data_IF_955548770221
#
_entry.id   IF_955548770221
#
_cell.length_a   1.000
_cell.length_b   1.000
_cell.length_c   1.000
_cell.angle_alpha   90.00
_cell.angle_beta   90.00
_cell.angle_gamma   90.00
#
_symmetry.space_group_name_H-M   'P 1'
#
loop_
_entity.id
_entity.type
_entity.pdbx_description
1 polymer ?
#
# COMPACT_ATOMS: atom_id res chain seq x y z
N UNK A 1 -19.82 84.31 16.31
CA UNK A 1 -20.83 83.51 15.87
C UNK A 1 -20.87 82.49 14.51
N UNK A 2 -19.22 82.03 14.78
CA UNK A 2 -19.22 80.69 13.92
C UNK A 2 -18.27 79.49 15.14
N UNK A 3 -18.38 80.05 16.38
CA UNK A 3 -17.67 78.95 17.27
C UNK A 3 -18.62 77.31 17.66
N UNK A 4 -19.82 77.54 17.76
CA UNK A 4 -20.83 76.21 18.07
C UNK A 4 -21.35 75.41 16.88
N UNK A 5 -20.80 75.70 15.81
CA UNK A 5 -21.07 74.84 14.59
C UNK A 5 -19.50 73.95 14.08
N UNK A 6 -18.29 74.22 14.93
CA UNK A 6 -16.86 72.91 14.90
C UNK A 6 -17.33 72.00 15.86
N UNK A 7 -17.69 72.31 17.51
CA UNK A 7 -18.33 71.43 18.30
C UNK A 7 -19.17 70.19 17.72
N UNK A 8 -19.65 70.52 17.36
CA UNK A 8 -21.40 69.68 16.55
C UNK A 8 -20.45 68.84 15.44
N UNK A 9 -19.70 68.90 14.41
CA UNK A 9 -19.31 67.91 13.93
C UNK A 9 -17.98 67.05 14.52
N UNK A 10 -17.27 67.61 15.49
CA UNK A 10 -16.25 66.42 16.02
C UNK A 10 -17.17 65.27 16.54
N UNK A 11 -18.21 65.51 17.40
CA UNK A 11 -19.18 64.95 17.89
C UNK A 11 -19.51 63.11 17.06
N UNK A 12 -19.79 63.47 15.70
CA UNK A 12 -20.38 62.80 14.63
C UNK A 12 -19.19 61.24 14.20
N UNK A 13 -17.83 62.05 14.40
CA UNK A 13 -16.81 60.98 13.52
C UNK A 13 -16.01 60.23 14.71
N UNK A 14 -17.01 60.07 15.39
CA UNK A 14 -16.12 59.08 16.96
C UNK A 14 -17.37 57.83 16.93
N UNK A 15 -18.22 57.55 17.02
CA UNK A 15 -19.73 56.62 16.32
C UNK A 15 -19.27 55.58 15.64
N UNK A 16 -18.69 55.57 14.32
CA UNK A 16 -18.16 55.04 13.47
C UNK A 16 -17.13 53.52 13.35
N UNK A 17 -16.40 53.33 14.81
CA UNK A 17 -14.89 52.25 15.03
C UNK A 17 -15.81 51.68 15.92
N UNK A 18 -16.65 50.48 15.84
CA UNK A 18 -16.58 49.68 16.46
C UNK A 18 -15.97 48.22 15.84
N UNK A 19 -14.83 47.82 17.00
CA UNK A 19 -14.08 46.39 15.74
C UNK A 19 -15.45 45.53 16.54
N UNK A 20 -15.20 44.97 14.87
CA UNK A 20 -16.10 43.86 15.22
C UNK A 20 -15.07 42.65 15.14
N UNK A 21 -15.15 41.94 16.59
CA UNK A 21 -15.07 41.09 16.98
C UNK A 21 -15.31 39.85 15.84
N UNK A 22 -14.73 39.35 15.14
CA UNK A 22 -14.92 38.11 14.35
C UNK A 22 -14.44 36.85 15.13
N UNK A 23 -15.70 36.50 15.98
CA UNK A 23 -15.22 34.87 16.53
C UNK A 23 -15.18 34.42 15.17
N UNK A 24 -13.99 33.38 15.15
CA UNK A 24 -14.37 32.58 14.42
C UNK A 24 -14.92 31.19 14.76
N UNK A 25 -16.07 30.96 14.22
CA UNK A 25 -16.72 29.38 14.85
C UNK A 25 -15.84 28.11 14.32
N UNK A 26 -15.21 27.60 15.43
CA UNK A 26 -14.53 26.28 15.30
C UNK A 26 -15.58 25.28 14.65
N UNK A 27 -14.37 24.80 13.83
CA UNK A 27 -15.04 23.84 12.66
C UNK A 27 -14.24 22.25 12.63
N UNK A 28 -15.02 21.41 12.22
CA UNK A 28 -14.45 20.66 12.15
C UNK A 28 -13.20 20.51 11.34
N UNK A 29 -12.40 20.08 11.50
CA UNK A 29 -10.64 19.92 10.91
C UNK A 29 -10.31 18.32 10.65
N UNK A 30 -9.61 18.32 9.57
CA UNK A 30 -8.62 17.55 9.32
C UNK A 30 -7.71 17.86 8.53
N UNK A 31 -6.14 17.44 8.62
CA UNK A 31 -4.68 17.79 8.48
C UNK A 31 -4.07 16.61 8.19
N UNK A 32 -2.80 16.79 7.45
CA UNK A 32 -1.91 15.79 7.21
C UNK A 32 -0.60 16.35 8.39
N UNK A 33 0.41 15.57 8.56
CA UNK A 33 1.39 16.51 8.65
C UNK A 33 3.01 16.92 8.03
N UNK A 34 2.58 17.05 6.91
CA UNK A 34 3.27 16.91 5.56
C UNK A 34 2.76 17.11 4.64
N UNK A 35 2.69 18.01 3.50
CA UNK A 35 2.06 18.83 2.52
C UNK A 35 2.81 17.44 1.30
N UNK A 36 3.59 16.51 0.83
CA UNK A 36 3.89 15.72 0.35
C UNK A 36 4.66 14.67 0.99
N UNK A 37 4.71 13.85 0.55
CA UNK A 37 5.57 11.62 1.24
C UNK A 37 5.57 11.49 -0.29
N UNK A 38 6.73 10.45 -0.07
CA UNK A 38 7.19 9.55 -0.80
C UNK A 38 6.99 8.09 -0.12
N UNK A 39 6.86 7.01 -1.01
CA UNK A 39 7.02 5.65 -0.70
C UNK A 39 7.70 5.38 0.36
N UNK A 40 6.81 4.56 0.83
CA UNK A 40 7.18 3.92 1.95
C UNK A 40 7.40 4.69 3.56
N UNK A 41 7.17 6.49 3.13
CA UNK A 41 6.61 7.42 4.33
C UNK A 41 5.28 6.73 5.20
N UNK A 42 5.51 7.19 6.45
CA UNK A 42 3.80 7.43 7.12
C UNK A 42 3.11 8.55 6.97
N UNK A 43 1.72 8.56 6.57
CA UNK A 43 1.07 9.74 6.00
C UNK A 43 0.51 9.27 7.89
N UNK A 44 0.46 10.60 9.04
CA UNK A 44 0.14 10.78 9.86
C UNK A 44 -1.14 11.91 9.18
N UNK A 45 -2.50 11.47 9.31
CA UNK A 45 -3.54 12.51 9.41
C UNK A 45 -4.38 12.48 10.50
N UNK A 46 -4.83 14.04 10.99
CA UNK A 46 -5.08 14.36 12.26
C UNK A 46 -6.39 15.46 12.14
N UNK A 47 -6.98 15.90 13.11
CA UNK A 47 -7.55 16.72 13.52
C UNK A 47 -8.40 17.08 14.58
N UNK A 48 -9.68 17.75 14.41
CA UNK A 48 -10.87 17.64 15.39
C UNK A 48 -12.23 17.65 15.05
N UNK A 49 -13.00 16.92 15.33
CA UNK A 49 -14.39 17.05 15.65
C UNK A 49 -14.97 18.33 16.88
N UNK A 50 -15.77 19.33 16.41
CA UNK A 50 -16.18 20.18 17.57
C UNK A 50 -17.01 19.68 18.44
N UNK A 51 -18.90 18.66 17.52
CA UNK A 51 -19.07 18.72 18.40
C UNK A 51 -19.38 16.71 18.16
N UNK A 52 -19.29 16.50 18.92
CA UNK A 52 -18.72 14.72 19.19
C UNK A 52 -20.36 14.33 20.02
N UNK A 53 -19.95 13.02 19.30
CA UNK A 53 -21.42 12.27 19.48
C UNK A 53 -20.66 11.15 20.13
N UNK A 54 -21.00 10.57 21.11
CA UNK A 54 -20.11 9.51 22.13
C UNK A 54 -20.90 8.15 21.31
N UNK A 55 -19.43 7.46 21.25
CA UNK A 55 -19.73 6.13 20.22
C UNK A 55 -19.82 6.13 18.93
N UNK A 56 -19.80 7.39 18.35
CA UNK A 56 -20.10 7.37 17.02
C UNK A 56 -18.07 7.30 16.05
N UNK A 57 -17.84 6.15 15.09
CA UNK A 57 -16.72 6.24 14.23
C UNK A 57 -16.09 7.60 13.44
N UNK A 58 -14.89 7.97 13.27
CA UNK A 58 -14.58 8.64 12.40
C UNK A 58 -14.41 7.77 11.06
N UNK A 59 -14.59 7.26 9.83
CA UNK A 59 -14.36 7.03 8.71
C UNK A 59 -13.23 8.00 8.19
N UNK A 60 -12.06 7.51 7.68
CA UNK A 60 -11.00 8.25 7.03
C UNK A 60 -10.28 7.44 5.61
N UNK A 61 -10.51 8.18 4.76
CA UNK A 61 -10.53 7.23 3.37
C UNK A 61 -9.25 8.21 2.79
N UNK A 62 -8.48 7.56 1.99
CA UNK A 62 -7.59 8.20 1.01
C UNK A 62 -7.99 7.69 -0.46
N UNK A 63 -7.72 8.91 -0.95
CA UNK A 63 -8.28 8.71 -2.43
C UNK A 63 -6.84 9.21 -3.34
N UNK A 64 -6.58 8.18 -4.51
CA UNK A 64 -6.13 9.20 -5.56
C UNK A 64 -7.22 9.07 -7.61
N UNK A 65 -7.43 10.14 -8.12
CA UNK A 65 -7.79 9.92 -8.95
C UNK A 65 -9.55 9.42 -8.82
N UNK A 66 -10.26 9.62 -7.97
CA UNK A 66 -11.44 9.03 -7.49
C UNK A 66 -11.49 7.28 -7.19
N UNK A 67 -10.35 6.95 -7.10
CA UNK A 67 -9.72 5.33 -6.72
C UNK A 67 -9.61 5.33 -5.13
N UNK A 68 -10.58 4.57 -4.19
CA UNK A 68 -10.35 4.17 -3.11
C UNK A 68 -8.74 4.10 -3.20
N UNK A 69 -7.75 4.35 -1.97
CA UNK A 69 -6.29 4.07 -1.96
C UNK A 69 -6.18 3.36 -0.53
N UNK A 70 -6.90 3.83 0.79
CA UNK A 70 -7.00 3.55 1.99
C UNK A 70 -7.76 3.89 2.67
N UNK A 71 -7.95 2.84 3.65
CA UNK A 71 -9.53 3.26 4.36
C UNK A 71 -9.06 2.97 5.98
N UNK A 72 -9.17 3.82 6.86
CA UNK A 72 -9.25 3.46 8.70
C UNK A 72 -10.67 4.09 9.22
N UNK A 73 -11.32 3.58 10.32
CA UNK A 73 -12.42 3.72 11.12
C UNK A 73 -11.79 3.71 12.06
N UNK A 74 -11.70 5.13 13.25
CA UNK A 74 -11.44 5.17 14.37
C UNK A 74 -12.47 5.55 15.74
N UNK A 75 -12.20 5.67 16.57
CA UNK A 75 -12.87 6.20 17.61
C UNK A 75 -12.46 7.49 17.95
N UNK A 76 -13.15 8.65 17.94
CA UNK A 76 -13.16 10.26 18.10
C UNK A 76 -12.59 10.45 19.62
N UNK A 77 -11.89 10.44 20.57
CA UNK A 77 -11.65 11.44 21.53
C UNK A 77 -12.38 12.00 22.31
N UNK A 78 -12.47 12.48 23.49
CA UNK A 78 -13.26 13.28 24.37
C UNK A 78 -13.36 14.91 24.24
N UNK A 79 -12.03 15.02 24.13
CA UNK A 79 -11.92 16.21 23.59
C UNK A 79 -12.14 16.63 22.12
N UNK A 80 -12.32 15.99 21.28
CA UNK A 80 -13.05 16.08 19.61
C UNK A 80 -11.61 15.96 18.95
N UNK A 81 -10.61 15.06 19.30
CA UNK A 81 -8.91 15.02 18.74
C UNK A 81 -9.26 13.52 18.28
N UNK A 82 -8.32 13.50 16.80
CA UNK A 82 -8.38 12.46 16.41
C UNK A 82 -6.62 12.14 15.74
N UNK A 83 -6.18 11.09 15.66
CA UNK A 83 -4.73 11.00 14.77
C UNK A 83 -5.22 9.54 14.22
N UNK A 84 -4.46 9.43 12.89
CA UNK A 84 -4.42 8.16 12.03
C UNK A 84 -3.36 8.02 11.50
N UNK A 85 -2.22 6.58 11.03
CA UNK A 85 -1.25 6.84 10.24
C UNK A 85 -1.81 5.70 9.42
N UNK A 86 -1.28 6.08 8.18
CA UNK A 86 -1.41 5.29 6.70
C UNK A 86 -0.01 5.18 6.06
N UNK A 87 0.84 3.73 5.77
CA UNK A 87 1.86 3.25 5.21
C UNK A 87 1.70 4.12 3.63
N UNK A 88 2.46 5.00 3.09
CA UNK A 88 2.27 4.96 1.72
C UNK A 88 2.87 4.34 1.38
N UNK A 89 2.53 2.78 1.00
CA UNK A 89 2.98 1.48 0.27
C UNK A 89 1.92 0.55 -0.16
N UNK A 90 2.25 -0.05 -1.02
CA UNK A 90 1.69 -1.00 -1.82
C UNK A 90 0.88 -0.96 -2.69
N UNK A 91 0.04 -1.62 -3.76
CA UNK A 91 -0.32 -1.89 -5.18
C UNK A 91 -0.75 -0.59 -5.46
N UNK A 92 -1.78 0.06 -4.51
CA UNK A 92 -2.83 0.90 -4.77
C UNK A 92 -1.80 2.70 -4.49
N UNK A 93 -0.97 2.87 -3.80
CA UNK A 93 0.45 3.85 -3.67
C UNK A 93 0.93 3.97 -4.94
N UNK A 94 1.10 3.47 -6.01
CA UNK A 94 1.74 3.14 -7.23
C UNK A 94 1.81 4.15 -8.06
N UNK A 95 1.19 5.83 -8.12
CA UNK A 95 1.34 6.67 -8.98
C UNK A 95 1.32 8.09 -8.25
N UNK A 96 2.31 9.42 -9.12
CA UNK A 96 2.14 10.33 -8.84
C UNK A 96 1.64 11.28 -9.02
N UNK A 97 1.13 11.88 -7.74
CA UNK A 97 0.42 13.05 -8.00
C UNK A 97 -0.81 13.66 -6.55
N UNK A 98 -1.54 13.93 -6.57
CA UNK A 98 -2.47 14.47 -5.62
C UNK A 98 -3.38 13.24 -4.72
N UNK A 99 -3.15 13.62 -3.57
CA UNK A 99 -3.76 12.22 -3.10
C UNK A 99 -5.04 13.31 -2.20
N UNK A 100 -6.55 12.73 -2.03
CA UNK A 100 -7.43 13.73 -1.34
C UNK A 100 -7.64 12.47 -0.28
N UNK A 101 -7.76 13.50 1.21
CA UNK A 101 -7.62 12.77 2.52
C UNK A 101 -9.10 12.91 2.86
N UNK A 102 -10.58 12.03 3.16
CA UNK A 102 -11.58 12.48 3.49
C UNK A 102 -11.95 12.01 4.80
N UNK A 103 -12.45 12.70 5.49
CA UNK A 103 -13.43 12.19 7.05
C UNK A 103 -14.66 12.37 6.79
N UNK A 104 -15.08 10.99 7.00
CA UNK A 104 -16.43 11.36 7.01
C UNK A 104 -17.04 11.23 9.02
N UNK A 105 -17.48 11.66 9.35
CA UNK A 105 -17.93 11.76 10.74
C UNK A 105 -19.44 11.50 10.51
N UNK A 106 -20.35 12.20 10.38
CA UNK A 106 -21.90 12.32 9.78
C UNK A 106 -22.00 12.37 8.39
N UNK A 107 -22.92 12.21 7.67
CA UNK A 107 -23.86 12.21 6.00
C UNK A 107 -23.47 14.13 5.83
N UNK A 108 -23.55 14.43 6.74
CA UNK A 108 -23.75 15.88 6.69
C UNK A 108 -22.33 17.01 7.02
N UNK A 109 -21.54 16.00 7.82
CA UNK A 109 -19.50 16.33 8.15
C UNK A 109 -18.73 15.64 7.40
N UNK A 110 -18.25 16.29 6.33
CA UNK A 110 -17.42 15.38 5.80
C UNK A 110 -16.08 17.08 5.47
N UNK A 111 -15.07 16.18 6.21
CA UNK A 111 -13.33 17.28 6.09
C UNK A 111 -12.64 16.64 4.95
N UNK A 112 -12.26 17.52 4.39
CA UNK A 112 -11.07 17.42 3.31
C UNK A 112 -9.78 17.77 3.46
N UNK A 113 -8.73 17.35 3.05
CA UNK A 113 -7.22 17.59 2.72
C UNK A 113 -6.90 16.97 1.68
N UNK A 114 -5.83 17.62 1.55
CA UNK A 114 -4.69 16.98 0.30
C UNK A 114 -3.41 16.84 0.99
N UNK A 115 -2.52 16.16 0.07
CA UNK A 115 -1.15 15.65 -0.45
C UNK A 115 -0.33 15.21 -1.15
N UNK A 116 0.80 15.78 -1.34
CA UNK A 116 1.18 15.08 -2.79
C UNK A 116 1.55 13.66 -2.65
N UNK A 117 1.97 13.04 -3.55
CA UNK A 117 2.98 11.93 -3.16
C UNK A 117 3.61 11.25 -4.28
N UNK A 118 4.86 10.93 -4.36
CA UNK A 118 5.86 10.66 -5.23
C UNK A 118 6.38 9.24 -5.25
N UNK A 119 5.92 8.70 -6.10
CA UNK A 119 6.18 7.09 -5.92
C UNK A 119 7.82 7.06 -6.20
N UNK A 120 8.54 6.91 -5.11
CA UNK A 120 10.24 6.46 -5.70
C UNK A 120 10.90 5.45 -5.70
N UNK A 121 9.70 4.38 -5.44
CA UNK A 121 10.21 2.62 -5.49
C UNK A 121 11.18 2.71 -7.34
N UNK A 122 12.17 2.81 -7.12
CA UNK A 122 12.96 2.12 -8.35
C UNK A 122 12.93 0.52 -8.57
N UNK A 123 11.83 0.19 -9.71
CA UNK A 123 11.49 -1.43 -10.05
C UNK A 123 13.13 -1.68 -10.70
N UNK A 124 13.52 -3.22 -10.26
CA UNK A 124 14.52 -3.61 -11.33
C UNK A 124 14.30 -5.12 -11.48
N UNK A 125 13.71 -5.40 -12.52
CA UNK A 125 13.25 -6.20 -13.75
C UNK A 125 14.11 -7.00 -14.02
N UNK A 126 13.96 -8.33 -14.13
CA UNK A 126 15.52 -9.00 -14.36
C UNK A 126 14.47 -10.53 -14.84
N UNK A 127 15.45 -11.49 -15.61
CA UNK A 127 14.88 -13.02 -15.55
C UNK A 127 16.13 -13.48 -14.43
N UNK A 128 15.68 -14.92 -14.06
CA UNK A 128 16.43 -15.92 -12.84
C UNK A 128 16.38 -17.32 -13.78
N UNK A 129 17.43 -18.25 -14.01
CA UNK A 129 17.30 -18.93 -15.04
C UNK A 129 17.57 -20.05 -13.38
N UNK A 130 16.26 -20.85 -13.24
CA UNK A 130 15.93 -21.58 -12.43
C UNK A 130 16.51 -23.60 -12.44
N UNK A 131 17.10 -23.78 -11.71
CA UNK A 131 17.37 -25.26 -11.93
C UNK A 131 16.35 -26.14 -11.52
N UNK A 132 16.41 -26.89 -12.08
CA UNK A 132 15.42 -28.20 -11.70
C UNK A 132 15.91 -29.12 -11.90
N UNK A 133 16.48 -29.87 -10.40
CA UNK A 133 17.49 -30.89 -10.48
C UNK A 133 16.96 -32.24 -11.26
N UNK A 134 17.64 -32.64 -12.11
CA UNK A 134 17.45 -33.83 -13.19
C UNK A 134 16.71 -33.69 -13.82
N UNK A 135 15.83 -32.33 -14.31
CA UNK A 135 14.74 -32.39 -15.62
C UNK A 135 15.12 -31.03 -16.04
N UNK A 136 15.92 -29.85 -16.10
CA UNK A 136 16.45 -28.91 -16.65
C UNK A 136 16.48 -27.63 -16.19
N UNK A 137 16.20 -26.72 -17.14
CA UNK A 137 16.02 -24.72 -16.14
C UNK A 137 14.65 -24.34 -17.17
N UNK A 138 14.55 -23.40 -16.28
CA UNK A 138 13.36 -22.97 -16.82
C UNK A 138 13.38 -21.06 -16.43
N UNK A 139 13.14 -20.24 -17.70
CA UNK A 139 12.99 -18.46 -16.76
C UNK A 139 12.20 -18.07 -15.79
N UNK A 140 12.16 -17.60 -15.02
CA UNK A 140 11.26 -16.83 -14.06
C UNK A 140 11.92 -15.23 -14.33
N UNK A 141 10.66 -14.71 -14.93
CA UNK A 141 10.83 -13.62 -15.03
C UNK A 141 10.37 -12.64 -13.57
N UNK A 142 11.28 -12.04 -13.27
CA UNK A 142 10.42 -10.78 -12.09
C UNK A 142 10.64 -9.79 -11.80
N UNK A 143 10.01 -8.86 -11.30
CA UNK A 143 10.23 -7.28 -10.82
C UNK A 143 10.54 -7.32 -9.29
N UNK A 144 11.57 -6.51 -9.00
CA UNK A 144 11.25 -6.20 -7.38
C UNK A 144 11.70 -4.52 -6.95
N UNK A 145 10.92 -4.16 -6.21
CA UNK A 145 11.42 -3.04 -5.38
C UNK A 145 11.83 -3.21 -3.78
N UNK A 146 12.51 -2.12 -3.69
CA UNK A 146 12.78 -1.59 -2.19
C UNK A 146 13.84 -2.69 -1.55
N UNK A 147 14.06 -3.43 -2.96
CA UNK A 147 15.60 -4.68 -2.49
C UNK A 147 16.16 -5.36 -3.54
N UNK A 148 16.52 -6.55 -3.49
CA UNK A 148 17.13 -7.06 -4.21
C UNK A 148 17.13 -8.54 -4.30
N UNK A 149 16.92 -9.34 -5.52
CA UNK A 149 16.72 -10.82 -5.55
C UNK A 149 17.84 -11.41 -5.49
N UNK A 150 18.70 -11.93 -4.62
CA UNK A 150 19.90 -12.57 -4.47
C UNK A 150 20.32 -13.98 -4.99
N UNK A 151 18.82 -15.06 -4.97
CA UNK A 151 18.91 -16.00 -5.41
C UNK A 151 17.74 -16.70 -5.49
N UNK A 152 17.26 -17.33 -6.61
CA UNK A 152 16.12 -18.01 -6.99
C UNK A 152 16.30 -20.15 -7.19
N UNK A 153 15.91 -20.55 -5.82
CA UNK A 153 16.02 -22.11 -6.16
C UNK A 153 14.82 -22.72 -5.98
N UNK A 154 14.66 -23.87 -6.35
CA UNK A 154 13.34 -24.49 -6.42
C UNK A 154 13.77 -26.14 -5.67
N UNK A 155 12.50 -26.57 -4.83
CA UNK A 155 12.49 -27.62 -3.78
C UNK A 155 11.08 -28.57 -4.58
N UNK A 156 11.49 -29.62 -4.95
CA UNK A 156 10.98 -30.61 -5.31
C UNK A 156 10.28 -31.14 -4.35
N UNK A 157 10.64 -31.29 -3.76
CA UNK A 157 9.97 -32.38 -2.50
C UNK A 157 8.53 -31.80 -2.24
N UNK A 158 9.08 -30.45 -1.65
CA UNK A 158 7.98 -29.24 -1.29
C UNK A 158 7.22 -28.55 -2.07
N UNK A 159 7.30 -28.90 -3.39
CA UNK A 159 7.33 -28.04 -4.78
C UNK A 159 7.09 -26.61 -4.71
N UNK A 160 8.41 -26.36 -4.03
CA UNK A 160 8.22 -24.64 -3.80
C UNK A 160 9.38 -24.37 -4.63
N UNK A 161 9.26 -22.91 -4.40
CA UNK A 161 10.15 -21.56 -4.94
C UNK A 161 10.84 -21.14 -3.80
N UNK A 162 11.68 -20.97 -3.34
CA UNK A 162 12.39 -20.12 -2.19
C UNK A 162 12.98 -19.03 -3.27
N UNK A 163 12.77 -17.90 -2.74
CA UNK A 163 13.99 -16.40 -3.24
C UNK A 163 14.45 -15.86 -2.23
N UNK A 164 15.68 -16.29 -2.12
CA UNK A 164 16.51 -15.38 -1.23
C UNK A 164 16.60 -13.56 -1.66
N UNK A 165 16.20 -13.16 -0.43
CA UNK A 165 16.22 -11.32 -1.15
C UNK A 165 16.81 -10.37 -0.19
N UNK A 166 17.67 -9.70 -0.36
CA UNK A 166 17.82 -8.57 0.44
C UNK A 166 16.80 -6.85 0.72
N UNK A 167 15.98 -7.17 1.60
CA UNK A 167 14.98 -6.32 1.48
C UNK A 167 15.76 -4.73 2.62
N UNK A 168 15.99 -3.69 1.56
CA UNK A 168 16.21 -2.44 2.45
C UNK A 168 15.30 -1.65 3.18
N UNK A 169 14.35 -1.75 2.15
CA UNK A 169 13.29 -0.68 2.12
C UNK A 169 11.89 -1.50 1.83
N UNK A 170 10.69 -1.06 2.44
CA UNK A 170 9.23 -1.56 1.72
C UNK A 170 9.36 -1.64 0.28
N UNK A 171 8.86 -2.58 -0.30
CA UNK A 171 8.78 -2.33 -1.61
C UNK A 171 7.41 -3.96 -1.94
N UNK A 172 7.83 -3.93 -3.13
CA UNK A 172 7.04 -5.37 -3.76
C UNK A 172 8.26 -6.43 -4.51
N UNK A 173 7.86 -7.74 -4.51
CA UNK A 173 8.31 -8.79 -5.81
C UNK A 173 6.79 -9.24 -6.27
N UNK A 174 7.24 -8.62 -7.76
CA UNK A 174 6.46 -9.32 -8.79
C UNK A 174 7.13 -10.59 -9.55
N UNK A 175 5.84 -11.24 -9.52
CA UNK A 175 6.92 -12.94 -10.10
C UNK A 175 6.14 -13.32 -11.31
N UNK A 176 6.17 -13.69 -12.53
CA UNK A 176 5.46 -14.52 -13.79
C UNK A 176 5.74 -15.58 -13.50
N UNK A 177 5.01 -16.86 -12.89
CA UNK A 177 5.18 -18.40 -12.15
C UNK A 177 4.95 -18.43 -13.88
N UNK A 178 5.80 -19.32 -14.68
CA UNK A 178 5.37 -20.10 -15.57
C UNK A 178 4.75 -21.94 -15.44
N UNK A 179 3.54 -22.00 -16.05
CA UNK A 179 2.46 -22.78 -15.43
C UNK A 179 3.05 -23.80 -15.62
N UNK A 180 3.70 -24.35 -17.34
CA UNK A 180 4.01 -25.10 -17.21
C UNK A 180 5.65 -26.17 -16.12
N UNK A 181 6.12 -25.05 -15.71
CA UNK A 181 6.85 -25.28 -14.97
C UNK A 181 6.70 -25.30 -13.06
N UNK A 182 6.08 -24.72 -13.06
CA UNK A 182 5.26 -24.67 -11.10
C UNK A 182 3.84 -24.05 -11.51
N UNK A 183 2.86 -24.16 -10.68
CA UNK A 183 1.92 -23.91 -10.83
C UNK A 183 1.12 -24.49 -9.03
N UNK A 184 -0.25 -23.97 -9.04
CA UNK A 184 -1.00 -24.45 -8.02
C UNK A 184 -2.37 -24.83 -8.74
N UNK A 185 -2.51 -26.05 -8.27
CA UNK A 185 -3.80 -26.79 -9.04
C UNK A 185 -4.93 -27.77 -7.77
N UNK A 186 -6.08 -27.55 -7.88
CA UNK A 186 -6.70 -28.25 -7.03
C UNK A 186 -6.53 -30.15 -8.17
N UNK A 187 -7.59 -31.55 -7.65
CA UNK A 187 -7.40 -32.33 -8.10
C UNK A 187 -8.31 -32.48 -9.31
N UNK A 188 -9.33 -31.47 -9.73
CA UNK A 188 -10.12 -31.19 -10.46
C UNK A 188 -9.55 -30.77 -12.22
N UNK A 189 -8.01 -30.12 -11.61
CA UNK A 189 -7.17 -29.11 -12.38
C UNK A 189 -8.14 -27.80 -12.52
N UNK A 190 -8.38 -27.42 -11.84
CA UNK A 190 -8.69 -25.71 -11.83
C UNK A 190 -7.78 -25.07 -10.68
N UNK A 191 -7.92 -23.95 -10.82
CA UNK A 191 -6.41 -23.38 -10.31
C UNK A 191 -6.65 -23.23 -8.73
N UNK A 192 -6.04 -23.60 -7.68
CA UNK A 192 -5.84 -23.07 -6.77
C UNK A 192 -4.48 -22.00 -6.32
N UNK A 193 -5.37 -21.52 -4.67
CA UNK A 193 -3.87 -20.22 -4.20
C UNK A 193 -2.74 -21.02 -4.09
N UNK A 194 -1.54 -19.87 -4.28
CA UNK A 194 -0.51 -20.14 -3.59
C UNK A 194 -0.33 -19.94 -2.15
N UNK A 195 0.73 -20.82 -1.49
CA UNK A 195 0.85 -20.25 -0.26
C UNK A 195 2.11 -19.85 -0.08
N UNK A 196 2.10 -18.26 0.65
CA UNK A 196 3.62 -17.62 0.70
C UNK A 196 3.58 -17.59 2.15
N UNK A 197 4.73 -17.94 2.27
CA UNK A 197 5.91 -17.87 3.75
C UNK A 197 6.81 -16.82 3.58
N UNK A 198 6.90 -16.19 4.41
CA UNK A 198 8.16 -15.06 4.51
C UNK A 198 8.68 -15.33 5.69
N UNK A 199 10.07 -15.24 5.68
CA UNK A 199 11.02 -15.51 6.62
C UNK A 199 11.57 -14.22 6.51
N UNK A 200 11.62 -13.28 7.87
CA UNK A 200 12.15 -12.31 8.18
C UNK A 200 13.88 -12.64 8.60
N UNK A 201 14.71 -11.35 8.86
CA UNK A 201 16.23 -11.63 9.50
C UNK A 201 16.31 -12.00 10.52
N UNK A 202 14.82 -11.83 11.43
CA UNK A 202 15.06 -12.24 12.94
C UNK A 202 14.79 -13.90 13.37
N UNK A 203 14.70 -14.44 11.72
CA UNK A 203 13.92 -15.99 11.86
C UNK A 203 12.45 -16.10 12.12
N UNK A 204 11.80 -15.38 12.17
CA UNK A 204 10.76 -15.59 12.79
C UNK A 204 9.98 -16.13 10.94
N UNK A 205 8.76 -16.94 10.65
CA UNK A 205 8.28 -17.04 9.54
C UNK A 205 6.75 -16.77 9.67
N UNK A 206 5.92 -16.56 9.01
CA UNK A 206 4.82 -16.05 8.55
C UNK A 206 4.36 -16.07 7.37
N UNK A 207 2.39 -16.27 6.92
CA UNK A 207 1.95 -16.52 6.04
C UNK A 207 1.79 -15.09 5.04
N UNK A 208 2.20 -14.64 4.21
CA UNK A 208 1.95 -13.85 3.43
C UNK A 208 0.79 -13.80 2.90
N UNK A 209 -0.34 -12.54 2.25
CA UNK A 209 -0.62 -12.26 1.08
C UNK A 209 -0.28 -11.97 0.25
N UNK A 210 -0.60 -12.46 -1.29
CA UNK A 210 -0.55 -11.91 -2.27
C UNK A 210 -1.62 -11.19 -3.19
N UNK A 211 -1.45 -10.31 -4.55
CA UNK A 211 -1.93 -10.06 -4.99
C UNK A 211 -1.97 -11.23 -6.41
N UNK A 212 -2.69 -11.44 -7.63
CA UNK A 212 -2.62 -11.99 -8.57
C UNK A 212 -3.02 -11.15 -9.59
N UNK A 213 -2.04 -10.77 -10.15
CA UNK A 213 -2.39 -9.52 -11.04
C UNK A 213 -2.94 -10.10 -12.78
N UNK A 214 -2.37 -10.88 -13.17
CA UNK A 214 -2.48 -12.00 -14.02
C UNK A 214 -2.43 -12.99 -14.25
N UNK A 215 -3.88 -13.89 -15.06
CA UNK A 215 -3.71 -15.42 -15.45
C UNK A 215 -4.40 -15.57 -16.56
N UNK A 216 -2.88 -16.38 -17.07
CA UNK A 216 -2.92 -16.61 -18.49
C UNK A 216 -3.43 -18.28 -18.60
N UNK A 217 -3.29 -18.92 -19.87
CA UNK A 217 -2.77 -20.50 -19.90
C UNK A 217 -0.95 -20.69 -19.79
N UNK A 218 -0.13 -19.66 -19.79
CA UNK A 218 0.97 -19.46 -19.75
C UNK A 218 1.36 -19.60 -18.43
N UNK A 219 0.91 -18.50 -17.94
CA UNK A 219 1.62 -18.10 -16.49
C UNK A 219 0.57 -17.18 -15.81
N UNK A 220 1.36 -17.57 -14.25
CA UNK A 220 0.51 -16.17 -13.37
C UNK A 220 1.38 -15.66 -12.79
N UNK A 221 0.75 -14.12 -12.91
CA UNK A 221 1.53 -13.05 -12.15
C UNK A 221 1.22 -12.50 -11.08
N UNK A 222 2.04 -12.56 -10.00
CA UNK A 222 1.64 -12.59 -8.52
C UNK A 222 2.54 -11.29 -8.02
N UNK A 223 1.94 -10.09 -7.12
CA UNK A 223 2.72 -9.75 -6.64
C UNK A 223 3.08 -9.76 -4.93
N UNK A 224 3.78 -9.69 -4.31
CA UNK A 224 3.89 -10.09 -2.56
C UNK A 224 4.50 -8.50 -2.41
N UNK A 225 3.73 -8.20 -1.27
CA UNK A 225 4.28 -7.04 -0.48
C UNK A 225 5.56 -7.45 0.28
N UNK A 226 6.56 -6.65 0.50
CA UNK A 226 7.56 -7.13 0.98
C UNK A 226 8.18 -5.92 2.13
N UNK A 227 8.71 -5.76 3.29
CA UNK A 227 9.07 -5.24 4.34
C UNK A 227 11.03 -5.41 4.82
N UNK A 228 11.43 -4.20 4.84
CA UNK A 228 12.44 -4.14 5.24
C UNK A 228 12.95 -5.30 6.58
N UNK A 229 14.06 -6.19 5.55
CA UNK A 229 14.17 -7.41 6.77
C UNK A 229 14.08 -8.49 5.98
N UNK A 230 12.70 -8.21 5.25
CA UNK A 230 12.34 -9.99 4.77
C UNK A 230 13.65 -10.36 4.26
N UNK A 231 13.88 -11.62 4.09
CA UNK A 231 15.08 -12.63 3.52
C UNK A 231 14.77 -13.26 2.89
N UNK A 232 13.87 -14.28 3.13
CA UNK A 232 12.92 -15.76 2.07
C UNK A 232 11.90 -15.28 2.27
N UNK A 233 11.26 -15.81 0.50
CA UNK A 233 9.95 -15.65 0.34
C UNK A 233 9.99 -17.31 -0.17
N UNK A 234 9.22 -18.17 0.48
CA UNK A 234 8.73 -19.44 -0.05
C UNK A 234 7.74 -19.20 -0.79
N UNK A 235 7.49 -19.93 -1.86
CA UNK A 235 6.37 -19.88 -3.01
C UNK A 235 5.65 -21.30 -2.91
N UNK A 236 4.59 -22.13 -2.25
CA UNK A 236 4.36 -23.33 -2.23
C UNK A 236 3.26 -23.43 -3.17
N UNK A 237 3.34 -24.17 -4.09
CA UNK A 237 2.08 -24.76 -5.34
C UNK A 237 1.87 -26.08 -4.71
N UNK A 238 1.50 -26.90 -5.90
CA UNK A 238 1.25 -28.01 -6.14
C UNK A 238 1.52 -29.21 -7.34
N UNK A 239 2.36 -28.48 -8.07
CA UNK A 239 2.79 -28.88 -8.88
C UNK A 239 4.24 -28.08 -9.28
N UNK A 240 5.10 -28.78 -9.41
CA UNK A 240 6.64 -28.57 -10.29
C UNK A 240 6.41 -29.89 -11.47
N UNK A 241 7.32 -29.47 -12.51
CA UNK A 241 7.19 -30.35 -13.77
C UNK A 241 7.82 -31.50 -13.61
N UNK A 242 7.13 -32.65 -13.38
CA UNK A 242 7.34 -34.23 -13.58
C UNK A 242 9.24 -34.19 -14.21
N UNK A 243 10.16 -34.98 -13.77
CA UNK A 243 11.42 -35.50 -13.93
C UNK A 243 10.56 -36.15 -15.35
N UNK A 244 11.33 -36.07 -16.56
CA UNK A 244 11.15 -36.93 -17.52
C UNK A 244 12.08 -38.02 -17.63
N UNK A 245 10.82 -39.12 -17.01
CA UNK A 245 11.41 -40.06 -16.17
C UNK A 245 12.05 -40.64 -17.87
N UNK A 246 13.27 -41.49 -17.29
CA UNK A 246 13.91 -42.51 -18.31
C UNK A 246 13.33 -43.50 -19.59
N UNK A 247 12.42 -42.58 -20.33
CA UNK A 247 11.65 -43.62 -21.48
C UNK A 247 12.19 -43.55 -22.72
N UNK A 248 12.89 -41.72 -22.68
CA UNK A 248 13.54 -41.50 -24.18
C UNK A 248 14.77 -42.82 -24.18
N UNK A 249 15.65 -43.25 -23.03
CA UNK A 249 16.61 -43.78 -23.30
C UNK A 249 16.47 -45.72 -24.03
N UNK A 250 14.77 -45.87 -24.39
CA UNK A 250 15.12 -46.91 -24.57
C UNK A 250 14.01 -47.28 -25.84
N UNK A 251 14.37 -46.14 -26.93
CA UNK A 251 13.76 -45.79 -28.18
C UNK A 251 14.92 -45.93 -29.17
N UNK A 252 15.83 -45.88 -28.49
CA UNK A 252 17.37 -46.17 -29.51
C UNK A 252 17.88 -47.29 -29.15
N UNK A 253 17.66 -48.47 -29.70
CA UNK A 253 18.21 -49.72 -29.55
C UNK A 253 17.39 -50.72 -30.92
#
# INVERSE_FOLDING_TARGET
MYYKAFFLILIIVTIGLTPSFAFAEESDSISTNLEAYTSGEVVIVFGKIVDITPGLPLTIQIFHNDNLIDVAQISVAQDGTFAQTFNALGPLWSSDGTYTVRGFYTVDRIMETYFQFKNTLVSKTSVFSVNIPNSGVFDLSYSITGGEVKEITLDKDSYSILIDTAMEAYGSLKLQLPRESFDSKKDNGVDDVFIILIKDKDGSVFEAQYQEMETTSDFRMIEIILEPGDQTIEIVGTYVIPEFGSIVSMILL
#
